data_IF_781834898450
#
_entry.id   IF_781834898450
#
_cell.length_a   1.000
_cell.length_b   1.000
_cell.length_c   1.000
_cell.angle_alpha   90.00
_cell.angle_beta   90.00
_cell.angle_gamma   90.00
#
_symmetry.space_group_name_H-M   'P 1'
#
loop_
_entity.id
_entity.type
_entity.pdbx_description
1 polymer ?
#
# COMPACT_ATOMS: atom_id res chain seq x y z
N UNK A 1 31.49 -10.22 5.90
CA UNK A 1 31.47 -9.39 7.09
C UNK A 1 30.71 -9.72 8.34
N UNK A 2 31.32 -9.66 9.32
CA UNK A 2 29.93 -9.66 10.24
C UNK A 2 28.86 -8.91 10.89
N UNK A 3 28.88 -7.70 10.03
CA UNK A 3 28.00 -6.96 9.66
C UNK A 3 27.40 -6.54 8.75
N UNK A 4 26.02 -6.83 8.18
CA UNK A 4 25.42 -6.34 7.27
C UNK A 4 23.74 -5.31 7.38
N UNK A 5 24.12 -4.49 6.71
CA UNK A 5 23.08 -3.13 7.44
C UNK A 5 22.26 -3.06 6.24
N UNK A 6 21.17 -3.47 5.87
CA UNK A 6 19.54 -3.37 4.91
C UNK A 6 19.01 -2.16 5.29
N UNK A 7 19.53 -0.90 4.93
CA UNK A 7 18.60 0.23 4.76
C UNK A 7 17.46 0.26 3.64
N UNK A 8 16.87 0.92 4.30
CA UNK A 8 15.07 1.39 3.73
C UNK A 8 15.05 0.15 2.54
N UNK A 9 14.72 -1.07 3.52
CA UNK A 9 14.37 -2.21 3.25
C UNK A 9 13.00 -1.87 2.66
N UNK A 10 12.16 -1.11 3.03
CA UNK A 10 10.34 -1.14 2.58
C UNK A 10 10.94 -0.57 1.01
N UNK A 11 11.66 -0.35 0.50
CA UNK A 11 12.15 0.15 -1.19
C UNK A 11 12.88 -1.34 -1.83
N UNK A 12 12.69 -2.13 -1.50
CA UNK A 12 13.38 -3.24 -2.08
C UNK A 12 11.90 -4.45 -2.76
N UNK A 13 12.17 -4.48 -3.73
CA UNK A 13 11.11 -5.02 -4.75
C UNK A 13 11.39 -6.73 -4.32
N UNK A 14 12.33 -7.05 -3.69
CA UNK A 14 13.09 -8.73 -3.97
C UNK A 14 13.75 -8.80 -2.43
N UNK A 15 13.36 -9.94 -1.88
CA UNK A 15 14.42 -10.45 -1.08
C UNK A 15 15.93 -10.52 -1.01
N UNK A 16 15.97 -10.26 -2.74
CA UNK A 16 17.57 -11.39 -2.86
C UNK A 16 19.03 -10.06 -1.92
N UNK A 17 18.99 -9.11 -1.63
CA UNK A 17 19.91 -8.72 -0.85
C UNK A 17 19.96 -9.02 0.46
N UNK A 18 18.70 -9.04 0.57
CA UNK A 18 18.78 -9.62 2.19
C UNK A 18 19.29 -11.05 2.19
N UNK A 19 18.76 -12.10 1.79
CA UNK A 19 19.17 -12.91 1.80
C UNK A 19 20.94 -13.74 1.31
N UNK A 20 21.30 -13.00 0.12
CA UNK A 20 22.61 -12.65 0.09
C UNK A 20 23.49 -12.61 0.81
N UNK A 21 23.24 -11.49 1.47
CA UNK A 21 24.08 -11.28 3.05
C UNK A 21 23.62 -11.81 4.05
N UNK A 22 22.42 -12.36 4.40
CA UNK A 22 22.47 -13.64 5.34
C UNK A 22 23.34 -14.62 5.22
N UNK A 23 23.37 -15.23 3.71
CA UNK A 23 23.59 -16.73 3.37
C UNK A 23 25.44 -16.22 3.54
N UNK A 24 26.09 -15.11 2.94
CA UNK A 24 27.44 -15.42 3.24
C UNK A 24 27.71 -15.18 4.75
N UNK A 25 27.03 -14.61 5.58
CA UNK A 25 27.19 -15.14 7.29
C UNK A 25 27.05 -16.05 7.59
N UNK A 26 26.51 -17.20 6.83
CA UNK A 26 26.38 -18.69 7.64
C UNK A 26 27.46 -19.44 8.03
N UNK A 27 28.49 -18.61 7.89
CA UNK A 27 30.18 -19.20 8.64
C UNK A 27 30.60 -18.85 9.52
N UNK A 28 29.79 -17.47 9.90
CA UNK A 28 30.62 -16.87 11.03
C UNK A 28 29.30 -16.94 12.64
N UNK A 29 30.68 -17.05 13.59
CA UNK A 29 30.05 -16.86 14.74
C UNK A 29 29.27 -16.14 15.08
N UNK A 30 29.39 -14.66 14.78
CA UNK A 30 29.06 -13.77 15.64
C UNK A 30 28.66 -12.94 14.31
N UNK A 31 27.65 -13.35 13.24
CA UNK A 31 27.36 -12.60 12.47
C UNK A 31 26.18 -11.83 12.81
N UNK A 32 26.23 -10.61 12.41
CA UNK A 32 24.89 -9.67 12.68
C UNK A 32 24.18 -9.18 11.31
N UNK A 33 23.20 -9.01 10.77
CA UNK A 33 22.21 -8.70 9.86
C UNK A 33 21.19 -7.49 10.50
N UNK A 34 20.97 -6.58 10.26
CA UNK A 34 20.12 -5.25 10.89
C UNK A 34 19.26 -4.89 9.48
N UNK A 35 18.11 -4.51 9.89
CA UNK A 35 17.09 -4.41 8.47
C UNK A 35 16.74 -3.14 8.91
N UNK A 36 16.96 -1.37 8.55
CA UNK A 36 16.52 -0.54 9.22
C UNK A 36 15.67 -0.27 7.98
N UNK A 37 14.11 0.58 8.38
CA UNK A 37 13.61 0.74 7.80
C UNK A 37 12.15 1.66 7.83
N UNK A 38 11.46 2.82 7.21
CA UNK A 38 10.07 3.01 7.38
C UNK A 38 8.94 2.05 7.22
N UNK A 39 7.91 2.11 7.52
CA UNK A 39 6.74 1.71 6.38
C UNK A 39 7.25 2.05 5.15
N UNK A 40 6.18 1.40 4.15
CA UNK A 40 5.73 1.59 2.54
C UNK A 40 4.36 1.61 2.25
N UNK A 41 4.36 1.83 1.21
CA UNK A 41 3.11 1.98 0.31
C UNK A 41 3.34 0.71 -0.41
N UNK A 42 3.53 -0.90 -0.59
CA UNK A 42 3.67 -1.89 -1.32
C UNK A 42 3.59 -3.01 -0.34
N UNK A 43 2.87 -3.70 -0.24
CA UNK A 43 2.60 -4.70 0.92
C UNK A 43 2.71 -6.16 0.13
N UNK A 44 3.30 -6.16 -0.83
CA UNK A 44 3.95 -6.93 -2.08
C UNK A 44 5.29 -7.25 -2.07
N UNK A 45 5.79 -6.23 -1.19
CA UNK A 45 6.99 -6.26 -1.12
C UNK A 45 7.59 -7.05 0.27
N UNK A 46 8.97 -7.81 0.38
CA UNK A 46 9.27 -8.14 1.16
C UNK A 46 9.78 -7.87 2.75
N UNK A 47 9.68 -6.71 2.94
CA UNK A 47 9.96 -5.66 3.78
C UNK A 47 8.37 -5.98 4.45
N UNK A 48 7.54 -5.25 4.17
CA UNK A 48 5.56 -6.02 4.78
C UNK A 48 5.96 -7.42 5.15
N UNK A 49 6.56 -8.45 4.18
CA UNK A 49 5.97 -9.83 5.11
C UNK A 49 7.13 -10.07 6.32
N UNK A 50 8.29 -9.21 6.30
CA UNK A 50 9.24 -8.96 7.77
C UNK A 50 8.33 -8.27 8.72
N UNK A 51 7.75 -7.28 8.48
CA UNK A 51 7.00 -6.42 9.50
C UNK A 51 5.92 -7.24 10.10
N UNK A 52 5.04 -8.41 9.43
CA UNK A 52 4.56 -9.09 9.91
C UNK A 52 4.55 -10.04 10.74
N UNK A 53 5.54 -10.61 10.17
CA UNK A 53 6.95 -11.09 11.33
C UNK A 53 7.38 -11.09 12.14
N UNK A 54 7.83 -9.55 12.65
CA UNK A 54 8.15 -9.12 13.34
C UNK A 54 7.04 -8.30 14.46
N UNK A 55 5.77 -8.63 13.78
CA UNK A 55 4.68 -8.14 14.87
C UNK A 55 4.44 -9.25 15.61
N UNK A 56 4.09 -10.46 15.29
CA UNK A 56 3.76 -12.15 15.97
C UNK A 56 4.99 -12.26 16.70
N UNK A 57 6.13 -12.13 16.62
CA UNK A 57 7.20 -11.73 17.73
C UNK A 57 7.23 -10.76 19.00
N UNK A 58 6.67 -9.37 18.23
CA UNK A 58 6.34 -8.60 19.34
C UNK A 58 5.22 -9.11 20.45
N UNK A 59 4.30 -9.69 19.85
CA UNK A 59 2.67 -9.88 20.32
C UNK A 59 2.73 -11.44 20.84
N UNK A 60 4.29 -11.95 20.69
CA UNK A 60 4.33 -13.34 21.47
C UNK A 60 3.79 -14.89 20.49
N UNK A 61 3.14 -14.23 19.78
CA UNK A 61 2.26 -15.40 18.43
C UNK A 61 2.98 -16.12 18.20
N UNK A 62 4.43 -15.79 17.85
CA UNK A 62 6.25 -16.53 17.66
C UNK A 62 7.02 -16.45 18.31
N UNK A 63 7.27 -17.36 18.89
CA UNK A 63 8.90 -17.34 19.77
C UNK A 63 9.71 -17.79 18.66
N UNK A 64 10.30 -16.43 18.57
CA UNK A 64 11.70 -16.57 17.63
C UNK A 64 13.11 -15.41 18.20
N UNK A 65 13.92 -16.39 19.20
CA UNK A 65 15.00 -15.45 19.98
C UNK A 65 16.35 -15.08 19.37
N UNK A 66 16.04 -14.97 18.14
CA UNK A 66 16.88 -14.47 16.95
C UNK A 66 16.93 -13.55 16.20
N UNK A 67 15.80 -13.25 16.27
CA UNK A 67 14.78 -12.02 16.06
C UNK A 67 14.88 -10.98 16.71
N UNK A 68 15.77 -9.96 17.36
CA UNK A 68 15.46 -8.71 17.90
C UNK A 68 14.34 -7.31 17.20
N UNK A 69 13.38 -7.04 17.73
CA UNK A 69 12.47 -6.43 16.93
C UNK A 69 12.15 -4.56 17.96
N UNK A 70 12.48 -4.09 16.77
CA UNK A 70 12.03 -2.63 17.58
C UNK A 70 10.83 -2.05 15.82
N UNK A 71 9.60 -1.87 16.93
CA UNK A 71 8.89 -0.75 15.92
C UNK A 71 8.10 0.56 16.44
N UNK A 72 8.83 1.65 15.98
CA UNK A 72 8.06 2.45 16.47
C UNK A 72 7.14 3.57 15.38
N UNK A 73 5.97 2.93 16.12
CA UNK A 73 4.75 2.98 14.95
C UNK A 73 3.07 4.26 15.90
N UNK A 74 2.41 4.66 14.77
CA UNK A 74 1.38 5.27 15.63
C UNK A 74 -0.02 4.33 15.59
N UNK A 75 -0.73 4.30 16.47
CA UNK A 75 -1.49 3.78 16.71
C UNK A 75 -2.71 4.52 15.93
N UNK A 76 -2.78 3.72 14.56
CA UNK A 76 -3.91 4.16 13.64
C UNK A 76 -4.80 2.80 13.46
N UNK A 77 -6.09 2.85 13.54
CA UNK A 77 -7.00 1.46 13.05
C UNK A 77 -6.60 1.42 11.50
N UNK A 78 -7.46 0.22 11.26
CA UNK A 78 -7.66 -0.42 9.98
C UNK A 78 -8.43 0.79 9.43
N UNK A 79 -8.20 1.32 8.07
CA UNK A 79 -8.99 2.62 7.46
C UNK A 79 -10.44 1.69 6.89
N UNK A 80 -10.11 0.39 6.60
CA UNK A 80 -11.04 -0.27 6.09
C UNK A 80 -12.33 -0.68 7.40
N UNK A 81 -11.99 -0.88 8.19
CA UNK A 81 -12.77 -0.79 9.58
C UNK A 81 -13.16 0.03 9.71
N UNK A 82 -12.59 0.98 10.00
CA UNK A 82 -13.11 1.93 11.10
C UNK A 82 -11.97 3.27 9.88
N UNK A 83 -13.14 3.87 9.01
CA UNK A 83 -12.59 5.02 7.98
C UNK A 83 -12.74 6.30 9.16
N UNK A 84 -13.02 6.96 9.73
CA UNK A 84 -13.60 7.65 10.42
C UNK A 84 -12.33 8.12 11.92
N UNK A 85 -12.16 6.35 12.47
CA UNK A 85 -11.04 6.70 13.54
C UNK A 85 -9.72 6.72 13.00
N UNK A 86 -9.79 5.89 11.64
CA UNK A 86 -8.33 6.37 11.12
C UNK A 86 -7.98 7.89 10.71
N UNK A 87 -9.05 8.71 10.24
CA UNK A 87 -8.54 9.87 9.56
C UNK A 87 -8.54 10.47 11.39
N UNK A 88 -9.04 10.45 12.52
CA UNK A 88 -8.81 10.95 13.34
C UNK A 88 -7.93 10.42 14.01
N UNK A 89 -7.34 9.37 14.11
CA UNK A 89 -5.73 9.17 14.55
C UNK A 89 -4.56 9.78 13.44
N UNK A 90 -4.67 9.70 12.59
CA UNK A 90 -3.62 10.52 11.37
C UNK A 90 -3.44 12.03 12.00
N UNK A 91 -4.61 12.31 12.56
CA UNK A 91 -4.30 14.20 13.19
C UNK A 91 -3.88 14.42 14.53
N UNK A 92 -4.12 13.29 15.45
CA UNK A 92 -3.91 13.40 16.41
C UNK A 92 -2.34 13.71 17.14
N UNK A 93 -1.98 14.54 17.64
CA UNK A 93 -0.46 14.79 18.09
C UNK A 93 0.18 13.58 19.15
N UNK A 94 -0.34 12.86 20.01
CA UNK A 94 -0.13 12.19 21.01
C UNK A 94 0.21 10.64 19.95
N UNK A 95 -0.17 10.45 19.18
CA UNK A 95 0.09 9.38 17.91
C UNK A 95 1.20 9.65 17.21
N UNK A 96 1.50 10.74 16.88
CA UNK A 96 2.79 11.07 16.19
C UNK A 96 4.13 11.17 17.37
N UNK A 97 4.12 11.25 18.62
CA UNK A 97 4.85 11.22 19.43
C UNK A 97 5.46 9.57 19.61
N UNK A 98 4.40 8.73 19.25
CA UNK A 98 4.66 7.31 19.27
C UNK A 98 5.57 7.02 18.31
N UNK A 99 5.31 7.19 16.85
CA UNK A 99 6.15 7.06 15.96
C UNK A 99 7.14 7.56 15.56
N UNK A 100 7.64 8.82 16.63
CA UNK A 100 8.82 9.96 16.63
C UNK A 100 9.28 9.93 17.51
N UNK A 101 9.87 9.10 18.46
CA UNK A 101 10.29 8.62 19.86
C UNK A 101 11.71 9.47 19.50
N UNK A 102 12.43 10.11 18.72
CA UNK A 102 13.91 10.72 18.89
C UNK A 102 13.53 11.90 18.94
N UNK A 103 12.51 12.35 17.87
CA UNK A 103 12.30 13.76 17.51
C UNK A 103 11.03 14.24 18.72
N UNK A 104 10.30 13.77 18.96
CA UNK A 104 9.16 14.05 19.98
C UNK A 104 9.70 14.23 21.16
N UNK A 105 10.45 13.06 21.92
CA UNK A 105 11.32 13.26 23.36
C UNK A 105 12.31 13.71 23.39
N UNK A 106 12.61 14.78 24.32
CA UNK A 106 14.09 14.98 25.07
C UNK A 106 14.55 13.74 25.99
N UNK A 107 13.80 13.26 26.96
CA UNK A 107 13.72 12.21 27.22
C UNK A 107 12.81 10.78 27.50
N UNK A 108 12.87 10.14 28.76
CA UNK A 108 11.73 9.20 29.18
C UNK A 108 10.62 9.81 29.50
N UNK A 109 10.03 11.02 29.70
CA UNK A 109 8.88 11.77 30.28
C UNK A 109 8.78 12.75 30.35
N UNK A 110 9.64 13.76 28.87
CA UNK A 110 9.23 15.30 28.90
C UNK A 110 9.42 15.18 27.31
N UNK A 111 8.26 15.73 26.33
CA UNK A 111 8.21 15.77 25.17
C UNK A 111 9.38 16.85 24.62
N UNK A 112 9.61 16.83 23.43
CA UNK A 112 10.18 18.08 22.50
C UNK A 112 9.14 18.92 21.87
N UNK A 113 9.24 20.02 22.04
CA UNK A 113 7.66 20.85 21.86
C UNK A 113 8.77 21.36 20.27
N UNK A 114 9.77 21.76 19.80
CA UNK A 114 10.54 21.58 18.85
C UNK A 114 10.17 20.75 17.36
N UNK A 115 10.27 19.42 17.79
CA UNK A 115 10.23 18.33 17.30
C UNK A 115 8.99 18.21 17.05
N UNK A 116 7.97 18.32 18.50
CA UNK A 116 6.33 18.00 17.62
C UNK A 116 5.73 19.04 17.46
N UNK A 117 6.45 20.59 16.79
CA UNK A 117 6.25 21.56 16.04
C UNK A 117 6.57 21.44 14.35
N UNK A 118 7.76 20.55 14.27
CA UNK A 118 8.17 20.05 13.02
C UNK A 118 7.08 18.92 12.78
N UNK A 119 6.81 18.32 13.41
CA UNK A 119 5.96 17.43 12.62
C UNK A 119 4.43 17.90 12.74
N UNK A 120 4.06 18.84 13.27
CA UNK A 120 2.71 19.43 13.13
C UNK A 120 2.74 20.54 11.91
N UNK A 121 3.70 21.00 11.24
CA UNK A 121 4.35 21.82 10.24
C UNK A 121 4.16 20.85 9.06
N UNK A 122 4.66 19.45 9.18
CA UNK A 122 4.37 18.47 8.03
C UNK A 122 3.18 18.15 7.72
N UNK A 123 2.61 17.81 8.90
CA UNK A 123 1.10 17.21 9.15
C UNK A 123 0.67 17.97 8.35
N UNK A 124 0.42 19.95 8.51
CA UNK A 124 -0.28 21.06 7.79
C UNK A 124 -0.19 20.87 6.43
N UNK A 125 1.28 20.64 6.22
CA UNK A 125 1.65 20.96 4.63
C UNK A 125 0.35 19.31 4.00
N UNK A 126 1.07 18.47 4.19
CA UNK A 126 0.57 16.78 3.97
C UNK A 126 -0.98 17.14 3.62
N UNK A 127 -1.49 17.53 4.41
CA UNK A 127 -3.02 17.92 5.05
C UNK A 127 -3.73 18.91 3.81
N UNK A 128 -2.91 20.00 3.28
CA UNK A 128 -3.37 21.01 2.55
C UNK A 128 -3.38 20.38 1.24
N UNK A 129 -1.99 19.32 0.26
CA UNK A 129 -1.72 18.87 -0.47
C UNK A 129 -2.28 17.96 -1.13
N UNK A 130 -2.26 16.97 0.19
CA UNK A 130 -3.09 15.37 -0.20
C UNK A 130 -1.79 14.75 -0.94
N UNK A 131 -2.01 13.78 -1.24
CA UNK A 131 -1.50 12.87 -2.71
C UNK A 131 -0.50 12.15 -2.21
N UNK A 132 1.03 12.88 -2.62
CA UNK A 132 2.06 12.19 -2.47
C UNK A 132 2.63 12.53 -1.00
N UNK A 133 2.22 13.94 -0.43
CA UNK A 133 2.88 15.02 0.68
C UNK A 133 1.91 13.79 1.60
N UNK A 134 0.84 13.19 1.57
CA UNK A 134 -0.28 12.89 2.42
C UNK A 134 0.06 11.37 2.82
N UNK A 135 0.83 10.26 1.78
CA UNK A 135 1.11 9.32 1.67
C UNK A 135 2.60 9.10 2.14
N UNK A 136 3.36 10.41 1.89
CA UNK A 136 4.79 10.42 2.74
C UNK A 136 4.63 10.47 4.24
N UNK A 137 3.74 11.55 4.52
CA UNK A 137 3.31 12.23 5.81
C UNK A 137 3.23 11.03 6.71
N UNK A 138 2.07 9.64 6.39
CA UNK A 138 1.68 8.50 6.42
C UNK A 138 2.79 7.66 7.04
N UNK A 139 3.76 7.19 5.91
CA UNK A 139 4.66 6.19 5.94
C UNK A 139 6.02 6.39 6.49
N UNK A 140 6.30 7.76 6.11
CA UNK A 140 7.31 8.28 6.57
C UNK A 140 7.47 9.33 8.22
N UNK A 141 6.36 9.50 8.84
CA UNK A 141 5.96 9.96 9.98
C UNK A 141 5.00 9.32 10.98
N UNK A 142 4.66 8.82 10.34
CA UNK A 142 3.40 7.89 11.55
C UNK A 142 3.74 6.54 11.63
N UNK A 143 4.66 6.08 10.48
CA UNK A 143 5.61 4.94 10.07
C UNK A 143 4.27 3.75 9.48
N UNK A 144 3.36 3.82 9.17
CA UNK A 144 2.04 3.50 9.01
C UNK A 144 2.15 2.51 7.49
N UNK A 145 1.77 1.37 6.95
CA UNK A 145 1.66 0.89 5.86
C UNK A 145 0.66 1.18 5.38
N UNK A 146 0.45 1.83 4.42
CA UNK A 146 -0.66 1.95 3.20
C UNK A 146 -0.99 1.71 1.68
N UNK A 147 -2.10 1.52 1.43
CA UNK A 147 -2.04 0.56 0.06
C UNK A 147 -2.13 1.92 -1.09
N UNK A 148 -1.82 3.07 -0.64
CA UNK A 148 -2.00 4.02 -1.59
C UNK A 148 -0.84 3.88 -2.85
N UNK A 149 -1.36 3.68 -4.00
CA UNK A 149 -0.05 3.75 -4.98
C UNK A 149 -0.40 5.25 -5.23
N UNK A 150 1.14 5.45 -6.08
CA UNK A 150 1.45 6.87 -6.44
C UNK A 150 0.82 7.16 -7.80
N UNK A 151 0.74 5.75 -8.48
CA UNK A 151 0.30 6.22 -9.83
C UNK A 151 -0.98 6.00 -9.69
N UNK A 152 -1.88 5.71 -9.36
CA UNK A 152 -3.54 5.25 -9.04
C UNK A 152 -3.67 6.31 -10.13
N UNK A 153 -4.04 6.33 -11.60
CA UNK A 153 -4.66 7.16 -12.34
C UNK A 153 -5.55 7.57 -11.83
N UNK A 154 -6.48 7.33 -10.73
CA UNK A 154 -7.57 7.62 -10.52
C UNK A 154 -8.03 7.80 -8.89
N UNK A 155 -8.02 8.78 -8.28
CA UNK A 155 -8.50 8.87 -6.64
C UNK A 155 -9.11 7.76 -6.44
N UNK A 156 -8.90 7.07 -5.53
CA UNK A 156 -9.71 6.02 -4.49
C UNK A 156 -11.11 6.79 -4.02
N UNK A 157 -11.11 7.65 -3.32
CA UNK A 157 -12.17 8.05 -2.75
C UNK A 157 -13.69 8.97 -3.82
N UNK A 158 -12.55 9.54 -4.98
CA UNK A 158 -13.47 10.14 -5.84
C UNK A 158 -14.19 8.22 -6.92
N UNK A 159 -13.32 7.53 -6.97
CA UNK A 159 -13.62 6.25 -7.64
C UNK A 159 -15.08 5.59 -7.20
N UNK A 160 -14.97 5.48 -5.56
CA UNK A 160 -16.23 5.02 -4.90
C UNK A 160 -17.22 6.15 -4.74
N UNK A 161 -16.83 7.37 -4.95
CA UNK A 161 -18.12 8.57 -4.92
C UNK A 161 -18.51 8.61 -6.48
N UNK A 162 -18.18 7.67 -7.54
CA UNK A 162 -18.56 7.51 -8.99
C UNK A 162 -20.01 5.95 -9.11
N UNK A 163 -19.99 5.33 -7.82
CA UNK A 163 -20.43 4.29 -7.75
C UNK A 163 -22.04 4.64 -8.25
N UNK A 164 -22.76 3.95 -8.73
CA UNK A 164 -24.14 3.78 -9.42
C UNK A 164 -25.32 2.74 -8.77
N UNK A 165 -26.00 2.56 -9.01
CA UNK A 165 -27.21 1.13 -9.33
C UNK A 165 -27.27 1.07 -10.57
N UNK A 166 -26.83 2.08 -11.63
CA UNK A 166 -27.42 1.77 -13.17
C UNK A 166 -26.93 0.29 -13.62
N UNK A 167 -27.11 -0.11 -14.36
CA UNK A 167 -26.70 -1.11 -15.64
C UNK A 167 -26.67 -1.06 -16.76
N UNK A 168 -25.91 -1.67 -17.65
CA UNK A 168 -26.26 -1.79 -18.99
C UNK A 168 -27.28 -1.98 -19.51
N UNK A 169 -28.41 -2.83 -18.93
CA UNK A 169 -29.42 -2.93 -19.29
C UNK A 169 -30.48 -1.37 -19.02
N UNK A 170 -30.16 -0.54 -18.32
CA UNK A 170 -30.70 0.68 -18.43
C UNK A 170 -30.18 2.09 -19.03
N UNK A 171 -28.91 1.53 -19.81
CA UNK A 171 -28.67 1.85 -21.25
C UNK A 171 -29.65 1.14 -22.49
N UNK A 172 -29.89 0.40 -22.22
CA UNK A 172 -30.79 0.10 -23.46
C UNK A 172 -31.82 1.31 -24.34
N UNK A 173 -31.53 1.85 -25.69
CA UNK A 173 -31.80 2.35 -26.82
C UNK A 173 -30.82 4.21 -26.79
N UNK A 174 -29.98 3.56 -25.58
CA UNK A 174 -29.26 5.47 -25.60
C UNK A 174 -28.12 5.71 -26.09
N UNK A 175 -27.32 6.42 -26.81
CA UNK A 175 -26.04 6.87 -27.46
C UNK A 175 -24.81 6.76 -27.23
N UNK A 176 -23.96 5.29 -27.39
CA UNK A 176 -22.93 4.79 -27.09
C UNK A 176 -21.63 4.64 -27.70
N UNK A 177 -20.85 5.27 -27.14
CA UNK A 177 -19.63 5.65 -27.59
C UNK A 177 -18.50 4.11 -26.75
N UNK A 178 -18.13 3.52 -27.85
CA UNK A 178 -17.42 2.07 -26.93
C UNK A 178 -15.25 2.97 -27.59
N UNK A 179 -14.96 2.63 -26.37
CA UNK A 179 -13.82 2.20 -26.51
C UNK A 179 -12.98 0.99 -26.83
N UNK A 180 -12.21 0.43 -27.52
CA UNK A 180 -11.49 -0.48 -27.48
C UNK A 180 -9.61 -0.41 -27.79
N UNK A 181 -9.31 -1.24 -26.60
CA UNK A 181 -7.66 -1.52 -26.39
C UNK A 181 -7.19 -3.03 -26.85
N UNK A 182 -6.39 -2.71 -27.24
CA UNK A 182 -5.90 -4.15 -28.15
C UNK A 182 -4.76 -4.66 -27.43
N UNK A 183 -4.93 -5.36 -26.75
CA UNK A 183 -3.49 -5.81 -26.64
C UNK A 183 -2.79 -6.71 -27.50
N UNK A 184 -0.88 -6.26 -27.26
CA UNK A 184 0.05 -6.83 -28.02
C UNK A 184 0.84 -7.86 -27.39
N UNK A 185 0.27 -8.56 -26.07
CA UNK A 185 0.76 -9.94 -25.73
C UNK A 185 1.45 -9.93 -23.98
N UNK A 186 0.99 -8.63 -23.67
CA UNK A 186 1.56 -8.65 -21.90
C UNK A 186 0.55 -8.11 -21.31
N UNK A 187 -0.63 -7.16 -21.64
CA UNK A 187 -1.82 -6.77 -20.84
C UNK A 187 -2.81 -7.55 -21.54
N UNK A 188 -4.10 -6.86 -20.66
CA UNK A 188 -5.54 -7.24 -21.05
C UNK A 188 -6.16 -6.48 -22.67
N UNK A 189 -6.90 -7.05 -22.89
CA UNK A 189 -7.69 -6.43 -23.85
C UNK A 189 -8.93 -6.25 -23.60
N UNK A 190 -9.13 -5.02 -23.57
CA UNK A 190 -10.08 -4.16 -22.72
C UNK A 190 -11.72 -3.27 -23.82
N UNK A 191 -12.57 -3.57 -23.08
CA UNK A 191 -13.61 -2.65 -24.07
C UNK A 191 -14.24 -1.72 -23.76
N UNK A 192 -14.71 -0.47 -23.37
CA UNK A 192 -15.75 0.32 -22.45
C UNK A 192 -16.62 0.63 -23.15
N UNK A 193 -17.35 0.66 -22.49
CA UNK A 193 -18.83 1.71 -22.90
C UNK A 193 -19.24 3.07 -22.00
N UNK A 194 -19.20 3.79 -23.32
CA UNK A 194 -19.85 5.54 -22.79
C UNK A 194 -20.87 6.08 -22.60
N UNK A 195 -22.19 6.02 -21.80
CA UNK A 195 -23.02 6.80 -22.07
C UNK A 195 -23.15 7.87 -21.63
N UNK A 196 -23.36 8.82 -22.27
CA UNK A 196 -23.62 10.27 -21.58
C UNK A 196 -25.21 10.45 -21.49
N UNK A 197 -25.22 10.67 -20.29
CA UNK A 197 -26.88 11.05 -19.52
C UNK A 197 -27.03 12.50 -19.23
N UNK A 198 -28.62 12.29 -19.66
CA UNK A 198 -29.21 13.57 -19.45
C UNK A 198 -28.80 14.70 -18.39
N UNK A 199 -28.31 14.19 -16.95
CA UNK A 199 -27.62 14.81 -16.07
C UNK A 199 -26.36 15.55 -16.24
N UNK A 200 -25.63 15.13 -17.35
CA UNK A 200 -24.66 15.91 -17.71
C UNK A 200 -23.75 15.25 -17.15
N UNK A 201 -23.67 13.70 -16.37
CA UNK A 201 -22.71 12.92 -16.24
C UNK A 201 -22.69 12.08 -17.55
N UNK A 202 -21.93 10.74 -17.35
CA UNK A 202 -21.54 9.72 -17.94
C UNK A 202 -21.63 8.44 -17.46
N UNK A 203 -22.43 7.19 -17.89
CA UNK A 203 -22.59 6.31 -17.26
C UNK A 203 -21.04 5.34 -17.92
N UNK A 204 -20.35 4.52 -17.38
CA UNK A 204 -19.03 3.82 -17.82
C UNK A 204 -19.14 2.49 -17.19
N UNK A 205 -19.38 1.64 -18.62
CA UNK A 205 -18.78 0.01 -18.33
C UNK A 205 -18.17 -0.13 -18.84
N UNK A 206 -16.92 -1.08 -18.35
CA UNK A 206 -15.86 -1.68 -19.70
C UNK A 206 -15.81 -3.38 -18.59
N UNK A 207 -15.15 -4.07 -20.01
CA UNK A 207 -14.98 -5.20 -19.59
C UNK A 207 -13.54 -5.95 -20.22
N UNK A 208 -12.99 -6.72 -19.64
CA UNK A 208 -11.49 -7.14 -20.36
C UNK A 208 -11.21 -8.42 -20.61
N UNK A 209 -10.52 -9.22 -21.37
CA UNK A 209 -10.32 -10.26 -22.11
C UNK A 209 -9.04 -10.68 -21.42
N UNK A 210 -8.55 -12.25 -21.40
CA UNK A 210 -7.24 -12.81 -21.44
C UNK A 210 -6.92 -13.77 -22.33
N UNK A 211 -6.15 -14.08 -23.16
CA UNK A 211 -6.10 -15.88 -23.43
C UNK A 211 -5.81 -16.56 -21.82
N UNK A 212 -6.63 -17.62 -22.56
CA UNK A 212 -6.49 -18.76 -20.88
C UNK A 212 -5.18 -19.29 -20.46
N UNK A 213 -4.71 -19.25 -21.85
CA UNK A 213 -3.27 -19.72 -21.48
C UNK A 213 -2.17 -19.28 -20.92
N UNK A 214 -2.60 -18.05 -20.70
CA UNK A 214 -1.65 -16.69 -19.84
C UNK A 214 -1.99 -16.20 -18.51
N UNK A 215 -3.00 -17.20 -18.10
CA UNK A 215 -3.70 -16.87 -16.55
C UNK A 215 -2.25 -17.26 -15.83
N UNK A 216 -1.93 -18.22 -15.58
CA UNK A 216 -0.76 -18.45 -14.94
C UNK A 216 0.09 -17.90 -14.78
N UNK A 217 0.90 -17.64 -15.79
CA UNK A 217 1.66 -16.79 -15.96
C UNK A 217 2.16 -15.18 -15.31
N UNK A 218 0.51 -14.92 -15.70
CA UNK A 218 0.56 -13.63 -14.98
C UNK A 218 0.23 -13.67 -13.86
N UNK A 219 -0.70 -14.56 -13.25
CA UNK A 219 -0.97 -14.32 -11.83
C UNK A 219 0.27 -14.40 -10.86
N UNK A 220 1.37 -15.26 -11.53
CA UNK A 220 2.80 -15.22 -10.72
C UNK A 220 3.50 -13.87 -11.52
N UNK A 221 3.36 -13.37 -12.06
CA UNK A 221 4.43 -12.18 -12.86
C UNK A 221 4.15 -10.71 -12.11
N UNK A 222 2.50 -10.51 -12.32
CA UNK A 222 1.86 -8.98 -12.21
C UNK A 222 1.59 -9.10 -11.04
N UNK A 223 1.43 -10.65 -9.67
CA UNK A 223 0.81 -10.89 -8.91
C UNK A 223 -0.64 -10.19 -8.47
N UNK A 224 -1.77 -10.22 -9.61
CA UNK A 224 -2.86 -9.43 -9.42
C UNK A 224 -3.71 -10.79 -9.37
N UNK A 225 -4.84 -10.65 -8.77
CA UNK A 225 -5.54 -11.98 -8.43
C UNK A 225 -6.83 -11.99 -9.74
N UNK A 226 -6.48 -12.39 -10.74
CA UNK A 226 -6.56 -12.39 -11.75
C UNK A 226 -8.04 -13.61 -12.10
N UNK A 227 -7.84 -14.72 -11.13
CA UNK A 227 -9.00 -16.01 -11.06
C UNK A 227 -10.13 -14.91 -10.49
N UNK A 228 -9.83 -14.50 -9.21
CA UNK A 228 -11.02 -14.01 -8.81
C UNK A 228 -11.81 -13.01 -9.79
N UNK A 229 -11.34 -12.17 -10.36
CA UNK A 229 -11.84 -11.45 -11.63
C UNK A 229 -12.44 -12.13 -12.47
N UNK A 230 -12.00 -13.21 -12.67
CA UNK A 230 -13.22 -14.46 -13.74
C UNK A 230 -14.28 -14.89 -13.25
N UNK A 231 -13.69 -15.25 -11.96
CA UNK A 231 -15.09 -15.65 -10.62
C UNK A 231 -16.19 -14.59 -10.81
N UNK A 232 -15.32 -12.79 -10.56
CA UNK A 232 -16.65 -12.03 -10.33
C UNK A 232 -16.78 -11.68 -11.56
N UNK A 233 -16.85 -12.19 -12.70
CA UNK A 233 -16.99 -11.82 -14.17
C UNK A 233 -16.39 -10.32 -14.93
N UNK A 234 -15.74 -10.40 -13.98
CA UNK A 234 -14.73 -9.05 -14.33
C UNK A 234 -14.11 -9.24 -15.81
N UNK A 235 -13.54 -10.38 -15.59
CA UNK A 235 -12.71 -10.87 -16.82
C UNK A 235 -12.97 -12.18 -17.35
N UNK A 236 -12.96 -11.96 -18.59
CA UNK A 236 -13.17 -13.65 -19.35
C UNK A 236 -12.43 -13.82 -20.56
N UNK A 237 -11.67 -15.08 -20.03
CA UNK A 237 -10.91 -15.94 -20.68
C UNK A 237 -11.25 -16.48 -22.47
N UNK A 238 -10.32 -16.55 -23.11
CA UNK A 238 -10.68 -16.51 -24.36
C UNK A 238 -9.56 -17.69 -24.98
#
# INVERSE_FOLDING_TARGET
SNLAVVDEYHRHPTNQMYLLMKDGQISLKNALTIAITTAGFNLNYPCYEQYKLAKNVISGALDFPQLFVYIAEADIPDQQKDPEGFKNALWDADNWAKANPFLAWKNDTELNDKGLARIQSESTSARSKGGEDLRDFITKRLDVWTVSRPESFIDAEKWHESETDLTLADMSGKDCYIGVDLSEGGDLTSVSFIFPLESGNVFIDSHSFMPEKRLEEHEQTDKAPYRQWVNDGLLTLT
#
